data_IF_037971424513
#
_entry.id   IF_037971424513
#
_cell.length_a   1.000
_cell.length_b   1.000
_cell.length_c   1.000
_cell.angle_alpha   90.00
_cell.angle_beta   90.00
_cell.angle_gamma   90.00
#
_symmetry.space_group_name_H-M   'P 1'
#
loop_
_entity.id
_entity.type
_entity.pdbx_description
1 polymer ?
#
# COMPACT_ATOMS: atom_id res chain seq x y z
N UNK A 1 -13.12 20.60 -70.94
CA UNK A 1 -12.74 19.70 -69.85
C UNK A 1 -11.90 19.94 -69.16
N UNK A 2 -12.02 20.36 -67.77
CA UNK A 2 -11.14 20.68 -66.46
C UNK A 2 -12.35 20.63 -65.16
N UNK A 3 -11.90 20.32 -64.50
CA UNK A 3 -12.55 20.28 -63.24
C UNK A 3 -13.83 19.63 -62.10
N UNK A 4 -13.99 18.62 -62.11
CA UNK A 4 -14.72 17.27 -61.48
C UNK A 4 -13.97 16.42 -60.69
N UNK A 5 -12.35 16.53 -60.44
CA UNK A 5 -11.52 15.70 -60.05
C UNK A 5 -11.45 16.03 -58.74
N UNK A 6 -11.09 17.13 -58.58
CA UNK A 6 -10.23 17.61 -56.84
C UNK A 6 -11.41 17.66 -55.77
N UNK A 7 -12.73 17.35 -56.16
CA UNK A 7 -13.61 17.49 -54.97
C UNK A 7 -14.20 16.07 -54.51
N UNK A 8 -13.81 15.10 -54.95
CA UNK A 8 -14.15 14.11 -54.07
C UNK A 8 -13.05 13.16 -53.34
N UNK A 9 -11.62 13.85 -53.61
CA UNK A 9 -10.61 13.37 -52.63
C UNK A 9 -10.38 14.09 -51.33
N UNK A 10 -10.87 15.36 -51.20
CA UNK A 10 -11.13 15.78 -49.87
C UNK A 10 -12.07 15.11 -49.13
N UNK A 11 -13.14 15.16 -49.60
CA UNK A 11 -14.14 14.04 -48.85
C UNK A 11 -13.63 12.78 -48.55
N UNK A 12 -13.25 11.85 -48.95
CA UNK A 12 -12.54 10.64 -48.68
C UNK A 12 -11.35 10.38 -47.64
N UNK A 13 -11.02 11.84 -47.69
CA UNK A 13 -9.73 11.66 -46.71
C UNK A 13 -10.23 12.58 -45.58
N UNK A 14 -11.46 13.07 -45.24
CA UNK A 14 -12.53 13.87 -44.27
C UNK A 14 -12.49 12.71 -43.48
N UNK A 15 -13.40 12.08 -44.63
CA UNK A 15 -14.25 10.55 -43.52
C UNK A 15 -13.11 9.77 -43.40
N UNK A 16 -12.00 9.55 -43.74
CA UNK A 16 -11.27 8.71 -43.11
C UNK A 16 -10.72 9.20 -42.03
N UNK A 17 -10.01 10.14 -41.75
CA UNK A 17 -9.85 11.31 -40.54
C UNK A 17 -10.64 11.07 -39.49
N UNK A 18 -11.88 10.97 -40.04
CA UNK A 18 -13.25 11.37 -38.66
C UNK A 18 -13.62 9.54 -38.01
N UNK A 19 -12.94 8.75 -39.05
CA UNK A 19 -13.38 6.89 -38.70
C UNK A 19 -11.97 7.04 -38.17
N UNK A 20 -10.73 7.35 -38.15
CA UNK A 20 -9.82 6.76 -37.59
C UNK A 20 -10.00 7.88 -35.78
N UNK A 21 -10.56 8.74 -36.17
CA UNK A 21 -11.00 9.66 -34.69
C UNK A 21 -11.68 8.93 -33.68
N UNK A 22 -13.10 8.60 -34.20
CA UNK A 22 -13.94 7.18 -33.63
C UNK A 22 -13.34 5.95 -32.98
N UNK A 23 -12.35 5.41 -33.80
CA UNK A 23 -11.99 4.36 -33.17
C UNK A 23 -10.69 4.41 -32.18
N UNK A 24 -10.08 5.77 -31.74
CA UNK A 24 -9.51 5.69 -30.69
C UNK A 24 -10.11 5.90 -29.65
N UNK A 25 -11.20 6.69 -29.95
CA UNK A 25 -12.05 6.51 -28.85
C UNK A 25 -13.38 5.42 -28.01
N UNK A 26 -12.99 4.08 -28.69
CA UNK A 26 -13.79 3.13 -28.25
C UNK A 26 -12.86 2.39 -27.15
N UNK A 27 -11.72 2.41 -26.62
CA UNK A 27 -10.78 1.72 -26.08
C UNK A 27 -10.64 2.43 -24.26
N UNK A 28 -11.62 3.42 -23.66
CA UNK A 28 -11.47 3.51 -22.88
C UNK A 28 -12.86 2.23 -22.14
N UNK A 29 -12.28 1.44 -21.65
CA UNK A 29 -12.30 0.31 -21.03
C UNK A 29 -12.56 1.00 -19.44
N UNK A 30 -13.54 1.37 -19.10
CA UNK A 30 -13.78 2.18 -17.55
C UNK A 30 -14.07 0.86 -17.06
N UNK A 31 -12.90 0.69 -16.35
CA UNK A 31 -13.44 -0.43 -15.37
C UNK A 31 -14.10 0.46 -13.70
N UNK A 32 -15.07 0.08 -13.84
CA UNK A 32 -16.12 0.59 -13.25
C UNK A 32 -15.68 0.33 -11.39
N UNK A 33 -15.63 0.72 -11.10
CA UNK A 33 -16.04 0.70 -9.40
C UNK A 33 -17.28 -0.12 -9.03
N UNK A 34 -17.22 -0.86 -8.65
CA UNK A 34 -18.81 -1.92 -7.76
C UNK A 34 -18.33 -1.71 -6.27
N UNK A 35 -19.67 -1.68 -5.92
CA UNK A 35 -19.66 -1.68 -4.51
C UNK A 35 -20.25 -3.21 -3.94
N UNK A 36 -19.55 -3.36 -3.10
CA UNK A 36 -19.04 -4.42 -2.42
C UNK A 36 -19.55 -4.73 -1.24
N UNK A 37 -19.93 -5.58 -0.36
CA UNK A 37 -19.50 -5.68 1.43
C UNK A 37 -18.85 -7.46 1.77
N UNK A 38 -18.22 -7.07 2.69
CA UNK A 38 -17.20 -7.90 3.25
C UNK A 38 -17.51 -8.11 5.22
N UNK A 39 -17.37 -9.20 5.29
CA UNK A 39 -17.31 -9.47 6.94
C UNK A 39 -15.87 -10.09 7.29
N UNK A 40 -15.77 -9.75 8.48
CA UNK A 40 -14.38 -10.60 8.96
C UNK A 40 -14.73 -10.88 10.65
N UNK A 41 -13.94 -11.82 11.33
CA UNK A 41 -13.98 -12.13 12.89
C UNK A 41 -12.81 -12.66 13.31
N UNK A 42 -12.14 -11.75 13.88
CA UNK A 42 -10.14 -11.76 14.72
C UNK A 42 -10.42 -12.11 16.04
N UNK A 43 -9.91 -13.18 16.37
CA UNK A 43 -9.50 -13.29 17.94
C UNK A 43 -8.64 -12.33 18.39
N UNK A 44 -8.94 -11.38 19.44
CA UNK A 44 -8.42 -10.61 20.62
C UNK A 44 -6.43 -11.52 21.11
N UNK A 45 -5.74 -11.60 20.55
CA UNK A 45 -4.57 -12.34 20.91
C UNK A 45 -3.82 -11.82 22.13
N UNK A 46 -3.23 -12.11 23.48
CA UNK A 46 -2.34 -11.81 24.46
C UNK A 46 -1.34 -10.44 24.06
N UNK A 47 -1.08 -10.88 22.86
CA UNK A 47 0.22 -10.34 21.93
C UNK A 47 -0.41 -9.15 21.54
N UNK A 48 -1.40 -8.77 21.31
CA UNK A 48 -2.67 -7.79 20.61
C UNK A 48 -3.10 -6.75 20.69
N UNK A 49 -2.88 -5.57 20.82
CA UNK A 49 -4.47 -4.47 21.18
C UNK A 49 -5.33 -4.67 20.50
N UNK A 50 -6.98 -4.38 21.36
CA UNK A 50 -7.73 -4.31 20.16
C UNK A 50 -8.00 -3.55 18.94
N UNK A 51 -7.03 -2.41 19.30
CA UNK A 51 -6.77 -1.48 17.81
C UNK A 51 -6.19 -2.87 16.88
N UNK A 52 -4.98 -3.19 16.89
CA UNK A 52 -4.77 -4.20 15.86
C UNK A 52 -5.51 -5.08 15.56
N UNK A 53 -6.31 -5.75 16.31
CA UNK A 53 -7.48 -6.85 16.16
C UNK A 53 -8.40 -6.43 14.70
N UNK A 54 -8.94 -4.97 15.16
CA UNK A 54 -9.83 -4.27 14.50
C UNK A 54 -8.68 -3.83 13.20
N UNK A 55 -7.51 -3.62 13.18
CA UNK A 55 -7.05 -3.31 11.66
C UNK A 55 -6.91 -4.21 10.88
N UNK A 56 -6.65 -5.41 11.48
CA UNK A 56 -6.77 -6.75 10.34
C UNK A 56 -7.75 -7.40 10.68
N UNK A 57 -9.38 -7.29 11.27
CA UNK A 57 -10.63 -7.46 10.57
C UNK A 57 -10.94 -6.66 9.38
N UNK A 58 -10.52 -5.50 9.85
CA UNK A 58 -11.51 -4.42 8.76
C UNK A 58 -10.22 -5.27 7.03
N UNK A 59 -9.19 -5.75 7.07
CA UNK A 59 -8.16 -6.04 6.25
C UNK A 59 -9.20 -6.90 5.57
N UNK A 60 -8.97 -8.10 6.22
CA UNK A 60 -9.61 -9.41 6.22
C UNK A 60 -11.00 -8.96 5.63
N UNK A 61 -11.69 -8.78 6.83
CA UNK A 61 -12.95 -7.92 5.86
C UNK A 61 -13.23 -7.09 4.04
N UNK A 62 -12.33 -6.76 3.39
CA UNK A 62 -11.69 -6.02 2.49
C UNK A 62 -11.59 -6.88 1.46
N UNK A 63 -10.48 -7.82 1.76
CA UNK A 63 -10.35 -9.24 1.16
C UNK A 63 -11.69 -9.94 0.67
N UNK A 64 -12.39 -9.66 1.69
CA UNK A 64 -13.25 -11.05 1.73
C UNK A 64 -14.48 -9.83 0.77
N UNK A 65 -14.80 -8.96 0.90
CA UNK A 65 -15.56 -8.05 -0.28
C UNK A 65 -14.85 -8.51 -1.81
N UNK A 66 -13.59 -8.32 -1.73
CA UNK A 66 -13.21 -8.07 -3.31
C UNK A 66 -13.24 -9.82 -3.43
N UNK A 67 -12.97 -10.84 -2.63
CA UNK A 67 -13.65 -12.64 -2.97
C UNK A 67 -14.66 -12.56 -3.58
N UNK A 68 -15.84 -12.11 -2.90
CA UNK A 68 -17.03 -12.62 -3.40
C UNK A 68 -17.13 -11.78 -4.90
N UNK A 69 -16.70 -10.83 -5.40
CA UNK A 69 -17.24 -9.92 -6.54
C UNK A 69 -16.07 -10.78 -7.78
N UNK A 70 -14.79 -10.84 -7.38
CA UNK A 70 -13.83 -11.05 -8.52
C UNK A 70 -13.21 -12.63 -7.73
N UNK A 71 -13.44 -13.18 -7.19
CA UNK A 71 -12.82 -14.44 -7.27
C UNK A 71 -11.21 -14.15 -6.54
N UNK A 72 -10.39 -15.37 -6.16
CA UNK A 72 -8.62 -15.37 -5.56
C UNK A 72 -8.40 -16.31 -6.80
N UNK A 73 -6.68 -15.91 -6.21
CA UNK A 73 -5.71 -16.80 -6.80
C UNK A 73 -5.36 -17.37 -5.54
N UNK A 74 -5.63 -18.76 -5.39
CA UNK A 74 -5.63 -19.87 -4.41
C UNK A 74 -3.73 -20.50 -4.97
N UNK A 75 -2.30 -19.64 -4.85
CA UNK A 75 -1.31 -20.64 -4.69
C UNK A 75 -0.89 -20.56 -3.07
N UNK A 76 -1.37 -21.19 -2.41
CA UNK A 76 -1.60 -22.11 -0.84
C UNK A 76 0.06 -22.52 -1.15
N UNK A 77 1.02 -21.73 -0.99
CA UNK A 77 2.10 -22.65 -0.44
C UNK A 77 2.38 -22.16 0.88
N UNK A 78 1.69 -22.39 2.25
CA UNK A 78 2.08 -21.69 3.07
C UNK A 78 1.69 -22.92 4.51
N UNK A 79 3.05 -23.29 4.65
CA UNK A 79 2.89 -23.95 6.44
C UNK A 79 2.56 -23.10 7.27
N UNK A 80 1.13 -23.52 8.18
CA UNK A 80 0.39 -22.75 9.00
C UNK A 80 0.86 -23.20 10.42
N UNK A 81 2.04 -22.36 10.59
CA UNK A 81 2.34 -22.65 12.36
C UNK A 81 1.84 -21.59 13.34
N UNK A 82 1.01 -21.58 13.72
CA UNK A 82 0.57 -20.93 14.87
C UNK A 82 1.35 -20.86 16.21
N UNK A 83 2.18 -19.77 16.01
CA UNK A 83 2.77 -19.02 17.10
C UNK A 83 2.54 -17.29 17.35
N UNK A 84 2.07 -17.01 18.27
CA UNK A 84 1.85 -15.45 19.01
C UNK A 84 1.87 -14.93 17.92
N UNK A 85 0.72 -14.19 17.34
CA UNK A 85 0.37 -13.13 16.70
C UNK A 85 0.89 -12.69 15.20
N UNK A 86 2.28 -13.72 14.86
CA UNK A 86 2.82 -13.23 13.40
C UNK A 86 2.09 -13.69 12.31
N UNK A 87 1.45 -15.04 12.58
CA UNK A 87 0.93 -15.54 12.02
C UNK A 87 -0.49 -14.83 11.25
N UNK A 88 -0.91 -13.94 11.92
CA UNK A 88 -2.29 -12.84 10.49
C UNK A 88 -1.54 -11.96 10.01
N UNK A 89 -0.22 -11.54 9.81
CA UNK A 89 0.40 -11.21 8.86
C UNK A 89 1.01 -11.58 8.03
N UNK A 90 1.66 -13.03 7.87
CA UNK A 90 1.64 -13.58 7.17
C UNK A 90 0.49 -13.77 5.84
N UNK A 91 -0.43 -14.31 6.81
CA UNK A 91 -1.86 -14.91 5.93
C UNK A 91 -2.03 -13.65 5.28
N UNK A 92 -2.27 -12.11 5.31
CA UNK A 92 -2.92 -11.38 4.83
C UNK A 92 -1.80 -10.98 3.81
N UNK A 93 -0.59 -11.21 4.02
CA UNK A 93 0.41 -10.71 2.84
C UNK A 93 0.61 -11.44 1.78
N UNK A 94 0.11 -12.82 1.76
CA UNK A 94 0.30 -13.93 0.82
C UNK A 94 -1.30 -13.94 0.15
N UNK A 95 -2.30 -13.13 0.35
CA UNK A 95 -3.59 -13.22 -0.16
C UNK A 95 -3.55 -12.29 -0.98
N UNK A 96 -3.47 -13.16 -2.84
CA UNK A 96 -3.80 -12.68 -3.81
C UNK A 96 -5.27 -12.21 -4.41
N UNK A 97 -5.67 -11.33 -4.45
CA UNK A 97 -7.39 -11.18 -4.54
C UNK A 97 -7.02 -10.61 -6.39
N UNK A 98 -7.90 -10.97 -6.97
CA UNK A 98 -8.42 -10.44 -8.31
C UNK A 98 -9.45 -8.53 -8.84
N UNK A 99 -8.83 -8.20 -7.47
CA UNK A 99 -9.37 -6.82 -7.22
C UNK A 99 -8.60 -6.04 -6.14
N UNK A 100 -9.40 -4.89 -6.25
CA UNK A 100 -8.54 -4.08 -5.14
C UNK A 100 -9.80 -2.99 -4.51
N UNK A 101 -9.45 -2.55 -3.10
CA UNK A 101 -10.07 -1.80 -2.71
C UNK A 101 -10.08 -0.50 -2.84
N UNK A 102 -10.61 0.44 -3.40
CA UNK A 102 -10.87 1.97 -4.26
C UNK A 102 -11.06 2.62 -2.60
N UNK A 103 -12.59 2.48 -1.91
CA UNK A 103 -12.72 3.50 -1.07
C UNK A 103 -13.58 2.23 0.04
N UNK A 104 -13.79 2.81 1.70
CA UNK A 104 -14.66 2.56 2.35
C UNK A 104 -15.94 3.64 2.33
N UNK A 105 -16.66 2.81 2.22
CA UNK A 105 -18.00 3.87 2.62
C UNK A 105 -18.82 3.21 3.74
N UNK A 106 -18.95 2.47 4.46
CA UNK A 106 -19.43 2.23 5.78
C UNK A 106 -18.69 0.92 6.67
N UNK A 107 -18.24 1.12 7.52
CA UNK A 107 -17.63 0.27 8.37
C UNK A 107 -18.13 0.70 9.71
N UNK A 108 -18.21 -0.95 10.39
CA UNK A 108 -18.56 -1.35 11.70
C UNK A 108 -17.76 -2.34 12.46
N UNK A 109 -17.91 -2.06 13.38
CA UNK A 109 -17.03 -3.18 14.62
C UNK A 109 -18.00 -3.51 15.74
N UNK A 110 -17.80 -4.61 15.86
CA UNK A 110 -18.60 -5.32 16.98
C UNK A 110 -17.62 -5.84 17.74
N UNK A 111 -17.66 -6.04 19.31
CA UNK A 111 -17.54 -7.16 20.27
C UNK A 111 -18.04 -8.37 20.73
N UNK A 112 -17.57 -9.19 20.71
CA UNK A 112 -18.51 -10.73 20.92
C UNK A 112 -17.42 -11.09 22.44
N UNK A 113 -17.31 -11.50 23.69
CA UNK A 113 -17.16 -12.53 24.53
C UNK A 113 -17.19 -13.75 24.73
N UNK A 114 -16.85 -14.27 24.21
CA UNK A 114 -16.87 -15.81 24.19
C UNK A 114 -16.21 -16.31 25.81
N UNK A 115 -16.26 -17.14 25.92
CA UNK A 115 -15.74 -18.79 26.86
C UNK A 115 -15.03 -19.66 26.59
N UNK A 116 -13.52 -20.00 25.64
CA UNK A 116 -13.08 -20.78 25.61
C UNK A 116 -12.31 -21.52 26.12
N UNK A 117 -12.09 -22.93 25.77
CA UNK A 117 -11.40 -23.57 26.64
C UNK A 117 -9.86 -24.09 26.01
N UNK A 118 -8.97 -22.77 26.87
CA UNK A 118 -7.70 -22.43 26.52
C UNK A 118 -6.82 -23.67 27.46
N UNK A 119 -5.50 -23.60 27.57
CA UNK A 119 -4.73 -24.92 28.36
C UNK A 119 -4.78 -25.07 29.45
N UNK A 120 -4.98 -23.85 30.28
CA UNK A 120 -4.96 -24.37 31.74
C UNK A 120 -6.49 -23.76 32.24
N UNK A 121 -7.87 -23.69 31.29
CA UNK A 121 -8.69 -24.49 31.98
C UNK A 121 -9.71 -23.20 30.90
N UNK A 122 -11.05 -22.79 31.38
CA UNK A 122 -12.24 -21.77 30.46
C UNK A 122 -11.10 -20.50 30.92
N UNK A 123 -11.32 -20.30 29.47
CA UNK A 123 -10.40 -19.03 29.05
C UNK A 123 -11.84 -17.65 28.44
N UNK A 124 -11.65 -15.96 29.45
CA UNK A 124 -12.43 -15.61 28.17
C UNK A 124 -11.85 -14.43 27.38
N UNK A 125 -12.55 -15.09 26.16
CA UNK A 125 -11.89 -14.79 25.00
C UNK A 125 -12.93 -13.38 23.99
N UNK A 126 -11.85 -12.25 23.78
CA UNK A 126 -12.42 -11.43 22.97
C UNK A 126 -12.50 -11.99 21.15
N UNK A 127 -13.47 -11.74 20.96
CA UNK A 127 -13.46 -11.61 19.13
C UNK A 127 -14.15 -9.84 18.61
N UNK A 128 -13.28 -9.77 17.89
CA UNK A 128 -13.76 -8.44 16.73
C UNK A 128 -14.31 -8.88 15.59
N UNK A 129 -15.17 -8.45 15.58
CA UNK A 129 -15.87 -8.50 13.82
C UNK A 129 -16.07 -7.26 13.42
N UNK A 130 -15.78 -7.30 11.94
CA UNK A 130 -15.88 -6.14 11.05
C UNK A 130 -16.73 -6.13 10.17
N UNK A 131 -17.67 -5.67 10.03
CA UNK A 131 -18.75 -5.28 8.52
C UNK A 131 -18.29 -3.87 7.97
N UNK A 132 -18.16 -4.45 6.58
CA UNK A 132 -17.66 -3.46 5.74
C UNK A 132 -18.30 -3.22 4.61
N UNK A 133 -18.19 -2.09 3.93
CA UNK A 133 -19.03 -2.05 2.96
C UNK A 133 -17.89 -0.92 2.17
N UNK A 134 -17.60 -1.14 0.60
CA UNK A 134 -17.07 -0.40 -0.01
C UNK A 134 -16.94 -0.31 -1.65
N UNK A 135 -16.24 0.72 -1.76
CA UNK A 135 -16.31 0.44 -4.07
C UNK A 135 -15.24 -0.16 -4.22
N UNK A 136 -15.14 -1.22 -4.87
CA UNK A 136 -13.73 -2.41 -5.43
C UNK A 136 -13.56 -1.92 -6.81
N UNK A 137 -12.83 -2.53 -7.35
CA UNK A 137 -12.22 -2.76 -8.64
C UNK A 137 -11.74 -4.28 -9.33
N UNK A 138 -11.86 -4.54 -9.95
CA UNK A 138 -11.29 -5.67 -10.85
C UNK A 138 -9.82 -5.02 -11.15
N UNK A 139 -8.70 -5.99 -10.74
CA UNK A 139 -6.99 -5.58 -11.37
C UNK A 139 -7.33 -7.11 -12.26
N UNK A 140 -6.70 -6.21 -13.36
CA UNK A 140 -6.69 -6.95 -14.80
C UNK A 140 -4.74 -7.05 -14.81
N UNK A 141 -4.36 -6.15 -14.81
CA UNK A 141 -2.72 -6.42 -14.63
C UNK A 141 -2.21 -5.06 -13.85
N UNK A 142 -1.40 -5.89 -13.18
CA UNK A 142 -0.53 -4.39 -12.59
C UNK A 142 0.67 -5.14 -12.47
N UNK A 143 2.01 -4.00 -12.18
CA UNK A 143 3.32 -4.05 -12.12
C UNK A 143 3.55 -5.06 -10.68
N UNK A 144 3.84 -5.87 -10.88
CA UNK A 144 4.51 -7.11 -9.77
C UNK A 144 5.43 -6.55 -9.23
N UNK A 145 5.64 -6.03 -7.74
CA UNK A 145 6.64 -5.10 -7.14
C UNK A 145 7.03 -5.81 -6.23
N UNK A 146 8.32 -6.16 -6.13
CA UNK A 146 9.25 -6.77 -4.81
C UNK A 146 9.65 -5.55 -3.93
N UNK A 147 9.02 -5.81 -2.66
CA UNK A 147 8.85 -4.92 -1.57
C UNK A 147 9.07 -5.80 -0.22
N UNK A 148 10.60 -5.59 0.21
CA UNK A 148 11.22 -5.92 1.59
C UNK A 148 11.77 -5.25 2.73
N UNK A 149 11.64 -5.30 3.68
CA UNK A 149 11.74 -4.31 4.74
C UNK A 149 13.33 -4.96 5.64
N UNK A 150 14.09 -4.30 5.91
CA UNK A 150 15.35 -4.97 6.20
C UNK A 150 15.95 -4.21 7.18
N UNK A 151 16.55 -4.61 8.28
CA UNK A 151 17.41 -4.03 9.20
C UNK A 151 18.66 -3.67 9.25
N UNK A 152 19.39 -4.39 8.04
CA UNK A 152 20.14 -4.05 7.32
C UNK A 152 20.53 -3.63 5.99
N UNK A 153 21.63 -3.06 5.45
CA UNK A 153 21.27 -2.67 4.24
C UNK A 153 21.85 -4.12 2.90
N UNK A 154 21.67 -5.30 3.31
CA UNK A 154 21.79 -6.34 2.89
C UNK A 154 20.84 -7.27 3.13
N UNK A 155 20.21 -8.36 1.58
CA UNK A 155 19.42 -9.17 1.61
C UNK A 155 18.73 -9.85 2.86
N UNK A 156 19.76 -10.59 2.70
CA UNK A 156 19.28 -11.90 4.14
C UNK A 156 19.57 -10.84 5.67
N UNK A 157 19.45 -9.34 5.59
CA UNK A 157 18.48 -8.91 6.67
C UNK A 157 17.50 -8.85 6.85
N UNK A 158 16.57 -9.16 5.86
CA UNK A 158 14.82 -8.92 5.96
C UNK A 158 13.93 -9.38 7.12
N UNK A 159 13.36 -8.44 7.86
CA UNK A 159 12.55 -8.69 8.77
C UNK A 159 11.65 -7.63 8.87
N UNK A 160 10.36 -8.02 9.52
CA UNK A 160 9.25 -7.50 9.72
C UNK A 160 9.32 -6.59 11.14
N UNK A 161 11.00 -7.14 12.67
CA UNK A 161 9.93 -7.20 12.99
C UNK A 161 11.39 -6.27 13.85
N UNK A 162 11.41 -5.03 14.54
CA UNK A 162 12.51 -4.17 14.52
C UNK A 162 12.63 -4.00 16.07
N UNK A 163 13.63 -3.99 16.62
CA UNK A 163 14.50 -3.83 18.18
C UNK A 163 14.62 -1.94 18.18
N UNK A 164 13.91 -1.39 19.24
CA UNK A 164 14.15 0.20 19.37
C UNK A 164 15.33 0.42 19.43
N UNK A 165 15.50 1.81 18.24
CA UNK A 165 16.81 2.00 17.63
C UNK A 165 17.17 1.66 16.95
N UNK A 166 16.80 0.26 16.19
CA UNK A 166 17.25 0.00 14.75
C UNK A 166 17.17 0.29 13.46
N UNK A 167 17.66 0.39 12.45
CA UNK A 167 17.66 1.65 11.41
C UNK A 167 16.80 0.38 9.84
N UNK A 168 15.74 1.17 9.92
CA UNK A 168 15.37 0.59 8.15
C UNK A 168 15.26 1.18 7.36
N UNK A 169 15.57 -0.13 6.28
CA UNK A 169 15.94 -0.22 4.98
C UNK A 169 14.38 -0.98 4.19
N UNK A 170 15.19 -0.50 2.39
CA UNK A 170 13.85 -0.91 2.15
C UNK A 170 14.31 -1.68 0.89
N UNK A 171 14.10 -2.64 0.51
CA UNK A 171 14.51 -3.18 -1.05
C UNK A 171 13.25 -3.45 -1.91
N UNK A 172 13.24 -2.83 -2.85
CA UNK A 172 12.35 -2.60 -4.25
C UNK A 172 12.80 -2.55 -5.16
N UNK A 173 11.86 -3.47 -6.02
CA UNK A 173 12.19 -3.74 -7.47
C UNK A 173 10.88 -3.73 -8.39
N UNK A 174 10.45 -3.04 -9.20
CA UNK A 174 9.45 -2.96 -10.11
C UNK A 174 9.83 -3.40 -11.59
N UNK A 175 8.90 -4.37 -12.05
CA UNK A 175 9.41 -4.54 -13.52
C UNK A 175 9.50 -3.83 -14.91
N UNK A 176 8.83 -2.61 -14.19
CA UNK A 176 8.93 -1.27 -15.46
C UNK A 176 9.27 0.03 -14.36
N UNK A 177 9.16 1.08 -15.68
CA UNK A 177 9.39 2.86 -14.90
C UNK A 177 8.16 3.27 -14.39
N UNK A 178 8.56 4.06 -13.24
CA UNK A 178 7.43 4.66 -12.80
C UNK A 178 7.77 5.35 -11.31
N UNK A 179 6.67 6.06 -10.53
CA UNK A 179 6.72 6.56 -9.49
C UNK A 179 6.48 6.42 -8.02
N UNK A 180 7.49 6.28 -7.27
CA UNK A 180 7.62 5.20 -5.79
C UNK A 180 7.49 6.76 -5.15
N UNK A 181 6.63 6.36 -4.02
CA UNK A 181 6.63 7.29 -2.87
C UNK A 181 6.40 6.23 -1.36
N UNK A 182 7.30 6.68 -0.41
CA UNK A 182 7.24 5.38 1.20
C UNK A 182 6.54 6.36 2.02
N UNK A 183 5.86 5.67 2.76
CA UNK A 183 5.19 6.43 3.96
C UNK A 183 5.60 5.41 5.10
N UNK A 184 5.64 5.95 6.21
CA UNK A 184 5.31 5.01 7.50
C UNK A 184 3.95 5.14 8.53
N UNK A 185 3.07 4.56 8.42
CA UNK A 185 2.12 5.01 9.23
C UNK A 185 2.12 4.61 10.71
N UNK A 186 1.67 4.79 11.73
CA UNK A 186 1.34 4.71 13.04
C UNK A 186 -0.44 4.58 13.35
N UNK A 187 -0.48 4.76 14.85
CA UNK A 187 -2.04 5.04 14.96
C UNK A 187 -2.83 5.71 14.94
N UNK A 188 -2.02 6.83 14.45
CA UNK A 188 -2.66 8.13 14.56
C UNK A 188 -2.13 9.21 12.68
N UNK A 189 -0.94 8.79 12.31
CA UNK A 189 -0.02 9.79 11.69
C UNK A 189 0.45 8.58 10.21
N UNK A 190 0.47 9.38 9.37
CA UNK A 190 1.51 8.94 7.86
C UNK A 190 2.17 9.70 8.03
N UNK A 191 3.83 9.40 8.06
CA UNK A 191 5.13 10.01 7.80
C UNK A 191 5.60 9.91 6.62
N UNK A 192 5.97 10.73 5.46
CA UNK A 192 6.15 10.19 4.26
C UNK A 192 8.18 9.98 4.87
N UNK A 193 8.27 9.43 4.22
CA UNK A 193 9.76 8.76 4.43
C UNK A 193 10.63 8.94 2.88
N UNK A 194 9.68 8.86 1.64
CA UNK A 194 10.23 9.05 0.47
C UNK A 194 9.25 10.19 -0.36
N UNK A 195 9.58 11.28 -0.97
CA UNK A 195 10.61 11.72 -1.15
C UNK A 195 11.79 11.84 -0.29
N UNK A 196 13.14 11.72 0.05
CA UNK A 196 13.69 12.56 1.04
C UNK A 196 12.80 14.14 1.18
N UNK A 197 13.64 14.72 2.03
CA UNK A 197 13.73 15.88 2.83
C UNK A 197 14.29 16.76 2.04
N UNK A 198 15.33 16.90 1.59
CA UNK A 198 16.66 17.27 0.90
C UNK A 198 16.17 17.65 -1.08
N UNK A 199 14.84 16.42 -0.95
CA UNK A 199 14.52 16.43 -2.92
C UNK A 199 13.25 17.46 -2.46
N UNK A 200 13.07 18.20 -1.59
CA UNK A 200 11.92 19.69 -1.38
C UNK A 200 10.22 19.02 -1.47
N UNK A 201 9.53 19.79 -2.77
CA UNK A 201 7.98 19.28 -2.90
C UNK A 201 7.82 18.46 -3.98
N UNK A 202 8.92 17.37 -4.33
CA UNK A 202 9.49 16.53 -5.07
C UNK A 202 7.54 15.55 -4.69
N UNK A 203 6.55 15.13 -5.23
CA UNK A 203 5.11 14.23 -4.81
C UNK A 203 5.99 12.66 -4.98
N UNK A 204 7.15 12.46 -5.96
CA UNK A 204 7.09 10.86 -6.12
C UNK A 204 9.06 11.21 -6.92
N UNK A 205 9.60 10.25 -6.46
CA UNK A 205 11.04 9.50 -7.41
C UNK A 205 10.55 9.27 -7.90
N UNK A 206 11.24 9.28 -9.15
CA UNK A 206 11.39 8.58 -10.32
C UNK A 206 12.23 7.14 -10.13
N UNK A 207 11.77 6.03 -10.50
CA UNK A 207 12.27 4.68 -10.68
C UNK A 207 12.31 3.83 -12.16
N UNK A 208 13.58 3.16 -12.38
CA UNK A 208 13.38 2.48 -13.15
C UNK A 208 13.10 0.92 -13.08
N UNK A 209 12.26 0.57 -14.42
CA UNK A 209 12.10 -0.73 -14.23
C UNK A 209 13.34 -1.98 -14.34
N UNK A 210 13.35 -2.96 -13.95
CA UNK A 210 13.90 -4.27 -13.67
C UNK A 210 15.04 -3.68 -13.07
N UNK A 211 15.54 -2.75 -12.01
CA UNK A 211 16.10 -2.38 -11.30
C UNK A 211 16.20 -2.05 -9.75
N UNK A 212 16.50 -3.14 -8.63
CA UNK A 212 16.94 -2.74 -7.49
C UNK A 212 17.18 -2.03 -6.65
N UNK A 213 16.54 -1.23 -6.10
CA UNK A 213 16.65 -0.34 -5.02
C UNK A 213 17.02 -0.94 -3.70
N UNK A 214 18.17 -0.05 -2.82
CA UNK A 214 18.21 -0.62 -1.38
C UNK A 214 17.63 0.98 -0.94
N UNK A 215 16.91 1.28 -0.85
CA UNK A 215 16.35 2.47 0.11
C UNK A 215 16.81 2.90 1.68
N UNK A 216 16.84 4.02 1.70
CA UNK A 216 17.49 4.54 3.30
C UNK A 216 18.98 4.05 3.61
N UNK A 217 19.32 3.31 2.30
CA UNK A 217 21.31 3.39 2.29
C UNK A 217 21.67 4.50 1.79
N UNK A 218 23.25 4.23 1.92
CA UNK A 218 23.95 5.84 1.98
C UNK A 218 24.75 4.61 0.61
N UNK A 219 24.89 3.47 0.63
CA UNK A 219 25.89 2.81 -0.05
C UNK A 219 25.04 2.52 -1.00
N UNK A 220 24.31 1.99 -1.82
CA UNK A 220 22.97 2.37 -3.05
C UNK A 220 22.24 3.03 -3.74
N UNK A 221 23.05 4.52 -3.76
CA UNK A 221 22.55 5.74 -3.92
C UNK A 221 22.08 6.28 -5.57
N UNK A 222 21.65 5.12 -5.61
CA UNK A 222 20.97 5.48 -7.28
C UNK A 222 19.55 4.89 -6.85
N UNK A 223 18.48 5.84 -7.45
CA UNK A 223 18.53 6.65 -8.41
C UNK A 223 19.01 8.27 -7.39
N UNK A 224 19.48 8.25 -6.36
CA UNK A 224 19.86 9.36 -5.77
C UNK A 224 21.21 9.99 -5.01
N UNK A 225 21.81 9.94 -6.74
CA UNK A 225 23.21 9.73 -7.08
C UNK A 225 23.79 11.40 -7.30
N UNK A 226 22.26 12.34 -7.35
CA UNK A 226 22.32 13.71 -7.92
C UNK A 226 22.63 14.24 -6.86
N UNK A 227 23.14 14.37 -6.05
CA UNK A 227 23.75 15.35 -4.61
C UNK A 227 22.70 15.10 -3.47
N UNK A 228 21.73 14.75 -3.41
CA UNK A 228 20.77 14.95 -2.45
C UNK A 228 21.25 14.14 -1.21
N UNK A 229 20.77 15.06 0.00
CA UNK A 229 20.75 14.32 1.05
C UNK A 229 20.12 13.09 1.56
N UNK A 230 20.90 11.34 1.74
CA UNK A 230 19.69 10.49 1.88
C UNK A 230 19.30 10.49 3.48
N UNK A 231 17.65 10.39 3.59
CA UNK A 231 17.13 10.55 4.55
C UNK A 231 17.62 8.84 5.29
N UNK A 232 18.39 8.59 6.54
CA UNK A 232 18.48 7.28 6.93
C UNK A 232 17.53 7.49 8.12
N UNK A 233 17.03 6.14 7.81
CA UNK A 233 15.59 6.33 8.99
C UNK A 233 15.80 5.03 10.46
N UNK A 234 15.63 5.78 11.10
CA UNK A 234 15.64 4.91 12.81
C UNK A 234 14.57 4.62 13.24
N UNK A 235 13.99 3.44 13.72
CA UNK A 235 12.71 3.09 14.31
C UNK A 235 13.22 3.26 15.65
N UNK A 236 11.89 4.13 16.37
CA UNK A 236 11.77 3.91 17.86
C UNK A 236 10.66 4.13 18.91
N UNK A 237 10.44 3.64 19.44
CA UNK A 237 9.22 3.30 19.70
C UNK A 237 9.57 3.70 22.20
N UNK A 238 8.25 3.72 22.84
CA UNK A 238 8.37 3.80 23.99
C UNK A 238 7.24 2.85 24.66
N UNK A 239 6.60 2.29 23.87
CA UNK A 239 5.79 0.79 24.25
C UNK A 239 6.54 -0.69 24.29
N UNK A 240 5.80 -0.93 24.46
CA UNK A 240 6.85 -2.14 25.00
C UNK A 240 7.01 -3.32 23.24
N UNK A 241 5.58 -3.25 22.86
CA UNK A 241 5.59 -3.67 21.67
C UNK A 241 4.84 -2.29 20.68
N UNK A 242 5.40 -1.92 19.15
CA UNK A 242 4.37 -0.74 18.76
C UNK A 242 4.39 -1.45 17.03
N UNK A 243 3.54 -1.75 16.80
CA UNK A 243 3.22 -1.89 15.49
C UNK A 243 2.75 -0.51 14.07
N UNK A 244 3.67 -0.44 13.09
CA UNK A 244 3.38 0.58 12.45
C UNK A 244 3.23 0.06 10.49
N UNK A 245 3.02 0.92 9.64
CA UNK A 245 2.93 -0.01 8.95
C UNK A 245 3.77 0.89 7.68
N UNK A 246 4.26 0.23 6.99
CA UNK A 246 5.56 0.82 5.64
C UNK A 246 4.24 0.37 4.03
N UNK A 247 3.67 1.75 3.64
CA UNK A 247 3.13 2.06 2.56
C UNK A 247 4.23 2.04 1.60
N UNK A 248 3.79 1.28 0.21
CA UNK A 248 4.99 1.49 -0.80
C UNK A 248 3.78 2.01 -1.43
N UNK A 249 4.12 3.15 -2.12
CA UNK A 249 2.78 3.72 -3.08
C UNK A 249 4.31 3.66 -4.60
N UNK A 250 3.39 3.50 -5.67
CA UNK A 250 4.04 3.13 -6.80
C UNK A 250 2.73 3.44 -8.03
N UNK A 251 2.98 3.66 -8.97
CA UNK A 251 2.31 3.93 -10.20
C UNK A 251 3.43 4.15 -11.38
N UNK A 252 2.38 3.94 -12.72
CA UNK A 252 3.67 3.85 -14.05
C UNK A 252 3.78 5.41 -13.93
N UNK A 253 2.16 6.17 -14.10
CA UNK A 253 1.73 7.95 -13.92
C UNK A 253 2.32 8.57 -13.11
N UNK A 254 2.93 10.03 -13.38
CA UNK A 254 2.52 11.06 -11.96
C UNK A 254 1.56 10.75 -11.31
N UNK A 255 1.68 10.99 -10.27
CA UNK A 255 0.83 11.15 -8.71
C UNK A 255 1.26 12.66 -8.40
N UNK A 256 0.23 13.29 -7.41
CA UNK A 256 0.14 14.32 -6.66
C UNK A 256 0.26 14.09 -5.38
N UNK A 257 1.12 14.00 -4.38
CA UNK A 257 0.93 13.72 -3.05
C UNK A 257 -0.05 14.80 -2.44
N UNK A 258 -0.27 14.22 -1.28
CA UNK A 258 -1.08 15.07 -0.62
C UNK A 258 -0.90 16.50 0.06
N UNK A 259 -1.26 17.12 0.45
CA UNK A 259 -0.57 18.25 1.82
C UNK A 259 -0.08 17.48 2.44
N UNK A 260 1.22 18.44 3.66
CA UNK A 260 1.68 17.45 4.29
C UNK A 260 2.27 18.44 5.49
N UNK A 261 2.17 18.64 6.60
CA UNK A 261 2.69 19.03 7.43
C UNK A 261 4.40 19.43 7.49
N UNK A 262 4.96 20.14 7.72
CA UNK A 262 6.30 19.86 7.71
C UNK A 262 7.45 19.35 8.58
N UNK A 263 8.32 18.82 8.82
CA UNK A 263 9.58 18.16 9.26
C UNK A 263 9.61 19.05 10.79
N UNK A 264 9.58 18.34 11.72
CA UNK A 264 9.31 18.35 13.07
C UNK A 264 11.12 18.17 14.05
N UNK A 265 11.74 18.89 14.27
CA UNK A 265 12.77 18.67 15.09
C UNK A 265 12.27 18.17 16.30
N UNK A 266 13.26 17.13 16.84
CA UNK A 266 12.82 16.49 18.35
C UNK A 266 14.14 16.39 18.88
N UNK A 267 15.47 16.55 18.48
CA UNK A 267 16.29 16.57 19.48
C UNK A 267 17.25 15.65 18.73
N UNK A 268 18.74 15.95 18.74
CA UNK A 268 20.02 15.04 18.82
C UNK A 268 20.17 14.88 17.45
N UNK A 269 19.67 15.67 16.66
CA UNK A 269 19.73 16.25 15.51
C UNK A 269 18.93 14.89 14.53
N UNK A 270 17.67 14.73 15.16
CA UNK A 270 16.63 13.76 14.60
C UNK A 270 15.22 14.29 14.65
N UNK A 271 15.01 14.30 13.44
CA UNK A 271 13.54 14.85 13.06
C UNK A 271 12.63 14.43 12.84
N UNK A 272 11.35 14.59 12.66
CA UNK A 272 10.14 13.52 12.73
C UNK A 272 10.05 14.03 11.09
N UNK A 273 9.67 12.95 9.88
CA UNK A 273 9.38 12.97 8.70
C UNK A 273 8.32 14.00 8.82
N UNK A 274 8.24 14.84 7.28
CA UNK A 274 6.85 15.14 7.10
C UNK A 274 4.99 14.14 7.14
N UNK A 275 4.35 14.94 7.98
CA UNK A 275 3.29 13.96 8.47
C UNK A 275 2.22 14.54 7.63
N UNK A 276 0.77 13.75 7.50
CA UNK A 276 -0.40 13.89 7.91
C UNK A 276 -1.51 12.83 8.80
N UNK A 277 -2.41 13.42 8.82
CA UNK A 277 -3.56 12.56 9.70
C UNK A 277 -3.61 11.11 8.67
N UNK A 278 -3.76 9.97 9.51
CA UNK A 278 -3.77 8.76 9.19
C UNK A 278 -5.37 8.52 8.09
N UNK A 279 -6.08 9.52 8.46
CA UNK A 279 -7.68 9.57 7.72
C UNK A 279 -7.70 10.50 6.21
N UNK A 280 -6.81 11.36 6.74
CA UNK A 280 -6.70 11.79 5.42
C UNK A 280 -5.63 11.33 4.22
N UNK A 281 -4.70 10.37 4.92
CA UNK A 281 -3.76 9.46 4.14
C UNK A 281 -4.33 8.22 3.26
N UNK A 282 -5.32 7.86 4.16
CA UNK A 282 -6.18 6.73 3.41
C UNK A 282 -7.10 7.42 2.44
N UNK A 283 -7.94 8.57 2.44
CA UNK A 283 -8.71 9.05 1.55
C UNK A 283 -7.91 9.91 0.63
N UNK A 284 -6.99 10.00 0.87
CA UNK A 284 -5.80 10.21 -0.57
C UNK A 284 -5.34 9.36 -1.52
N UNK A 285 -5.01 7.97 -0.52
CA UNK A 285 -4.47 6.61 -1.03
C UNK A 285 -5.95 6.34 -1.98
N UNK A 286 -7.51 6.08 -1.64
CA UNK A 286 -8.83 6.14 -1.99
C UNK A 286 -8.63 6.97 -3.44
N UNK A 287 -8.91 8.26 -3.17
CA UNK A 287 -8.95 9.15 -4.48
C UNK A 287 -8.05 9.11 -5.64
N UNK A 288 -6.48 8.46 -5.66
CA UNK A 288 -5.46 8.06 -6.25
C UNK A 288 -6.25 6.76 -7.10
N UNK A 289 -6.38 5.47 -6.32
CA UNK A 289 -6.64 4.43 -6.80
C UNK A 289 -8.08 4.47 -7.57
N UNK A 290 -8.93 5.45 -7.07
CA UNK A 290 -10.44 5.57 -7.99
C UNK A 290 -9.92 6.20 -9.27
N UNK A 291 -8.62 7.69 -9.44
CA UNK A 291 -8.41 7.51 -10.63
C UNK A 291 -7.42 7.36 -11.10
N UNK A 292 -6.77 6.60 -10.87
CA UNK A 292 -5.74 6.07 -11.42
C UNK A 292 -5.83 4.01 -11.37
N UNK A 293 -5.89 3.58 -12.68
CA UNK A 293 -5.58 2.37 -12.71
C UNK A 293 -4.56 1.67 -12.47
N UNK A 294 -3.17 1.93 -12.54
CA UNK A 294 -2.17 1.58 -12.31
C UNK A 294 -1.63 2.00 -10.92
N UNK A 295 -2.30 3.02 -10.38
CA UNK A 295 -1.76 3.03 -8.82
C UNK A 295 -2.15 1.87 -7.70
N UNK A 296 -0.55 1.97 -6.95
CA UNK A 296 -0.90 0.79 -6.59
C UNK A 296 -0.15 0.78 -5.10
N UNK A 297 -0.56 0.63 -3.96
CA UNK A 297 -0.35 0.82 -2.34
C UNK A 297 0.05 -0.54 -1.19
N UNK A 298 1.29 -0.62 -1.83
CA UNK A 298 1.48 -1.76 -0.69
C UNK A 298 1.52 -1.82 0.79
N UNK A 299 1.31 -2.16 1.83
CA UNK A 299 0.92 -2.05 2.84
C UNK A 299 2.54 -3.23 3.61
N UNK A 300 3.07 -3.14 4.61
CA UNK A 300 3.74 -3.74 4.94
C UNK A 300 4.11 -3.40 6.49
N UNK A 301 3.23 -4.78 7.37
CA UNK A 301 3.16 -4.61 8.48
C UNK A 301 4.96 -4.75 9.16
N UNK A 302 4.95 -3.78 10.30
CA UNK A 302 6.34 -4.06 11.28
C UNK A 302 5.94 -3.94 12.34
N UNK A 303 6.45 -4.65 13.48
CA UNK A 303 7.10 -4.14 15.14
C UNK A 303 7.85 -4.20 15.09
N UNK A 304 8.13 -3.09 16.23
CA UNK A 304 9.34 -2.12 16.81
C UNK A 304 8.90 -2.45 18.38
N UNK A 305 10.15 -3.57 18.45
CA UNK A 305 10.06 -3.72 20.38
C UNK A 305 10.83 -3.34 21.16
N UNK A 306 10.83 -3.00 22.53
CA UNK A 306 11.37 -2.26 23.50
C UNK A 306 12.72 -2.75 23.59
N UNK A 307 13.04 -4.06 23.64
CA UNK A 307 13.94 -5.00 24.38
C UNK A 307 13.78 -6.10 23.01
#
# INVERSE_FOLDING_TARGET
>A
MRNKQSFISTGLLSVVLSISLLLIYSTTFSQNAIRSKGSSQVRVESSMSKEQTRDIAEELAMINAIENEFNTYVEQEGETRIQNGRVNFDIIGNTKVRGEWIRTIKKDFSEETTIEKGEYGKEQVIWIKCDITGDIRECVSRADLETVTLNCPLEQCRTTTYYNGEDLFLLFQSPIDGYLSLFLADDEQAYRLLPYASMGTLSAVKIKGDKEYVIFSRKNSYPFNDGFAIDAMQLTTVKSIEYNSVYVVFSEEKYIKPILEDIQEIGDGFYLPRSLELNEFKEWLGDCRAEMPDFQAKRIRISIEME
#
